data_IF_135472841469
#
_entry.id   IF_135472841469
#
_cell.length_a   1.000
_cell.length_b   1.000
_cell.length_c   1.000
_cell.angle_alpha   90.00
_cell.angle_beta   90.00
_cell.angle_gamma   90.00
#
_symmetry.space_group_name_H-M   'P 1'
#
loop_
_entity.id
_entity.type
_entity.pdbx_description
1 polymer ?
#
# COMPACT_ATOMS: atom_id res chain seq x y z
N UNK A 1 14.63 -17.67 0.09
CA UNK A 1 14.32 -16.28 -1.12
C UNK A 1 13.97 -15.08 -0.45
N UNK A 2 14.52 -13.84 -0.52
CA UNK A 2 14.10 -12.97 0.02
C UNK A 2 12.92 -12.66 0.03
N UNK A 3 12.00 -12.37 0.83
CA UNK A 3 10.62 -11.57 0.47
C UNK A 3 10.27 -10.44 -0.16
N UNK A 4 9.67 -10.01 -1.39
CA UNK A 4 9.94 -9.05 -1.95
C UNK A 4 9.56 -8.07 -1.05
N UNK A 5 10.31 -6.87 -1.24
CA UNK A 5 10.16 -5.83 -0.48
C UNK A 5 9.20 -5.08 -1.38
N UNK A 6 7.67 -4.65 -0.31
CA UNK A 6 6.60 -3.70 -0.90
C UNK A 6 6.67 -2.46 -0.61
N UNK A 7 6.61 -1.77 -1.45
CA UNK A 7 6.14 -0.21 -1.30
C UNK A 7 4.64 -0.23 -1.46
N UNK A 8 4.44 0.97 -0.01
CA UNK A 8 3.24 1.36 -0.12
C UNK A 8 3.06 2.90 -0.30
N UNK A 9 2.37 3.14 -0.90
CA UNK A 9 1.63 4.75 -1.22
C UNK A 9 0.48 5.22 -0.95
N UNK A 10 -0.24 6.05 -0.75
CA UNK A 10 -1.35 6.87 0.01
C UNK A 10 -1.48 8.14 -0.81
N UNK A 11 -2.96 8.10 -1.36
CA UNK A 11 -3.31 9.29 -1.83
C UNK A 11 -4.49 9.72 -1.31
N UNK A 12 -4.32 11.05 -0.66
CA UNK A 12 -5.71 12.00 -0.23
C UNK A 12 -6.46 12.57 -1.39
N UNK A 13 -7.21 13.44 -1.08
CA UNK A 13 -8.09 14.28 -1.74
C UNK A 13 -7.63 15.26 -3.07
N UNK A 14 -6.03 15.37 -2.84
CA UNK A 14 -4.99 16.28 -3.81
C UNK A 14 -5.10 15.28 -4.86
N UNK A 15 -5.22 14.34 -4.98
CA UNK A 15 -4.30 13.54 -5.96
C UNK A 15 -3.14 13.11 -5.87
N UNK A 16 -2.41 13.40 -5.06
CA UNK A 16 -1.05 13.49 -4.58
C UNK A 16 -0.52 12.09 -4.48
N UNK A 17 0.59 11.26 -4.65
CA UNK A 17 0.70 9.96 -4.14
C UNK A 17 1.91 10.08 -3.44
N UNK A 18 1.60 9.55 -2.20
CA UNK A 18 2.77 9.82 -0.86
C UNK A 18 3.28 8.66 -0.32
N UNK A 19 4.33 8.18 -0.05
CA UNK A 19 5.17 7.06 0.22
C UNK A 19 4.92 7.21 2.06
N UNK A 20 3.99 5.77 2.17
CA UNK A 20 3.56 5.10 3.36
C UNK A 20 5.29 4.71 4.08
N UNK A 21 5.43 4.84 4.78
CA UNK A 21 6.64 4.59 5.52
C UNK A 21 6.98 2.56 5.41
N UNK A 22 8.41 2.71 5.03
CA UNK A 22 8.65 1.04 5.18
C UNK A 22 8.68 0.42 4.23
N UNK A 23 9.52 -0.30 3.76
CA UNK A 23 9.61 -1.56 2.90
C UNK A 23 8.55 -2.52 3.90
N UNK A 24 7.88 -3.39 3.31
CA UNK A 24 7.01 -4.15 4.37
C UNK A 24 7.63 -5.40 3.54
N UNK A 25 8.30 -6.27 4.72
CA UNK A 25 8.11 -7.48 4.67
C UNK A 25 6.90 -8.68 4.98
N UNK A 26 6.35 -8.17 5.46
CA UNK A 26 4.78 -9.03 5.67
C UNK A 26 3.25 -8.94 4.75
N UNK A 27 2.41 -9.15 5.51
CA UNK A 27 1.20 -8.75 4.37
C UNK A 27 0.44 -8.18 5.33
N UNK A 28 0.81 -7.06 5.78
CA UNK A 28 0.65 -6.13 6.49
C UNK A 28 1.14 -4.67 7.10
N UNK A 29 0.60 -3.78 6.86
CA UNK A 29 1.18 -2.46 7.03
C UNK A 29 0.72 -1.43 7.63
N UNK A 30 1.21 -1.42 8.85
CA UNK A 30 0.91 0.07 9.82
C UNK A 30 1.12 1.52 8.87
N UNK A 31 0.27 2.11 8.49
CA UNK A 31 -0.13 3.20 7.71
C UNK A 31 -0.30 4.64 9.07
N UNK A 32 0.98 5.47 9.02
CA UNK A 32 1.22 6.22 10.34
C UNK A 32 0.64 7.48 9.57
N UNK A 33 0.03 8.53 10.44
CA UNK A 33 -0.14 10.20 10.05
C UNK A 33 -1.02 9.85 8.65
N UNK A 34 -2.12 9.39 9.44
CA UNK A 34 -3.33 9.44 8.60
C UNK A 34 -4.45 10.96 9.15
N UNK A 35 -5.05 11.45 8.60
CA UNK A 35 -5.74 12.64 9.38
C UNK A 35 -7.24 11.97 9.52
N UNK A 36 -7.51 11.77 10.71
CA UNK A 36 -9.03 11.08 11.09
C UNK A 36 -10.28 12.16 10.60
N UNK A 37 -11.27 11.34 9.44
CA UNK A 37 -11.91 11.79 8.77
C UNK A 37 -12.10 12.22 7.28
N UNK A 38 -10.82 12.14 7.34
CA UNK A 38 -10.12 12.14 5.26
C UNK A 38 -10.11 10.51 5.21
N UNK A 39 -10.61 10.60 3.79
CA UNK A 39 -10.48 9.48 2.91
C UNK A 39 -9.29 8.78 2.30
N UNK A 40 -8.79 7.73 1.96
CA UNK A 40 -7.23 7.76 1.55
C UNK A 40 -7.64 6.64 0.13
N UNK A 41 -6.77 6.89 -0.95
CA UNK A 41 -6.65 5.64 -1.62
C UNK A 41 -5.18 5.07 -1.49
N UNK A 42 -4.92 3.76 -1.56
CA UNK A 42 -3.38 2.99 -1.22
C UNK A 42 -3.10 2.41 -2.59
N UNK A 43 -1.95 2.23 -2.60
CA UNK A 43 -1.66 1.63 -4.31
C UNK A 43 -0.37 0.43 -3.76
N UNK A 44 -0.09 -0.19 -3.57
CA UNK A 44 1.21 -1.26 -3.62
C UNK A 44 2.32 -1.86 -5.16
N UNK A 45 3.27 -1.69 -4.79
CA UNK A 45 4.19 -2.00 -6.01
C UNK A 45 5.37 -2.64 -4.96
N UNK A 46 5.17 -4.39 -5.89
CA UNK A 46 6.51 -5.29 -5.58
C UNK A 46 7.56 -4.70 -5.81
N UNK A 47 8.52 -4.68 -4.82
CA UNK A 47 10.46 -3.82 -5.05
C UNK A 47 11.40 -5.30 -5.07
N UNK A 48 12.17 -5.13 -6.45
CA UNK A 48 13.22 -6.27 -6.88
C UNK A 48 14.47 -5.24 -6.76
N UNK A 49 15.38 -5.83 -6.78
CA UNK A 49 16.80 -5.29 -7.02
C UNK A 49 16.88 -4.62 -8.56
N UNK A 50 15.76 -5.19 -9.43
CA UNK A 50 15.65 -4.58 -10.92
C UNK A 50 14.85 -3.24 -10.88
N UNK A 51 13.33 -3.55 -10.10
CA UNK A 51 13.00 -2.07 -10.06
C UNK A 51 11.74 -2.27 -9.26
N UNK A 52 9.94 -1.40 -9.48
CA UNK A 52 9.04 -1.45 -9.00
C UNK A 52 7.94 -2.30 -9.73
N UNK A 53 7.48 -3.14 -9.48
CA UNK A 53 6.35 -4.17 -10.37
C UNK A 53 4.94 -2.75 -10.24
N UNK A 54 4.17 -2.67 -11.39
CA UNK A 54 2.93 -2.00 -11.40
C UNK A 54 2.29 -1.51 -10.57
N UNK A 55 1.79 -0.73 -9.60
CA UNK A 55 1.18 -0.60 -8.77
C UNK A 55 -0.44 -1.26 -8.30
N UNK A 56 -0.78 -2.04 -7.99
CA UNK A 56 -1.84 -2.57 -7.45
C UNK A 56 -3.12 -1.33 -6.58
N UNK A 57 -3.55 -0.55 -6.98
CA UNK A 57 -4.27 0.26 -6.10
C UNK A 57 -5.82 -0.40 -5.38
N UNK A 58 -6.08 0.33 -4.82
CA UNK A 58 -7.47 0.03 -3.74
C UNK A 58 -8.77 0.30 -4.72
N UNK A 59 -9.66 -0.24 -4.77
CA UNK A 59 -10.64 -0.05 -5.99
C UNK A 59 -11.28 1.51 -5.38
N UNK A 60 -11.69 1.59 -3.75
CA UNK A 60 -12.49 2.53 -3.26
C UNK A 60 -11.52 3.27 -1.96
N UNK A 61 -11.68 4.76 -1.82
CA UNK A 61 -10.95 5.30 -0.61
C UNK A 61 -11.56 4.53 0.73
N UNK A 62 -10.49 4.28 1.21
CA UNK A 62 -10.49 4.07 2.78
C UNK A 62 -10.53 5.22 3.64
N UNK A 63 -11.84 5.37 4.45
CA UNK A 63 -12.02 6.59 5.56
C UNK A 63 -11.26 5.91 6.70
N UNK A 64 -9.93 7.22 7.38
CA UNK A 64 -9.66 7.29 7.91
C UNK A 64 -9.86 7.43 9.74
N UNK A 65 -10.25 6.41 10.88
CA UNK A 65 -10.94 6.04 11.54
C UNK A 65 -10.39 6.70 12.81
N UNK A 66 -8.82 6.84 12.66
CA UNK A 66 -7.57 6.91 13.49
C UNK A 66 -6.50 7.45 12.76
N UNK A 67 -5.45 8.17 13.47
CA UNK A 67 -4.15 8.50 13.13
C UNK A 67 -3.03 7.08 12.60
N UNK A 68 -3.96 5.76 13.70
CA UNK A 68 -2.84 4.58 13.75
C UNK A 68 -4.23 3.95 12.91
N UNK A 69 -3.99 3.78 11.87
CA UNK A 69 -4.80 2.56 11.05
C UNK A 69 -4.33 1.44 10.94
N UNK A 70 -4.58 0.38 11.32
CA UNK A 70 -3.55 -1.07 11.09
C UNK A 70 -4.67 -1.20 10.02
N UNK A 71 -3.90 -1.23 8.54
CA UNK A 71 -4.82 -1.52 7.51
C UNK A 71 -4.14 -2.78 6.57
N UNK A 72 -5.37 -4.03 6.57
CA UNK A 72 -4.46 -4.61 5.53
C UNK A 72 -4.73 -4.33 3.89
N UNK A 73 -4.02 -3.50 3.73
CA UNK A 73 -4.31 -2.75 2.56
C UNK A 73 -3.68 -4.08 1.27
N UNK A 74 -2.86 -4.79 2.01
CA UNK A 74 -2.55 -5.84 1.52
C UNK A 74 -3.58 -6.78 0.69
N UNK A 75 -4.79 -7.51 1.59
CA UNK A 75 -6.12 -8.24 0.71
C UNK A 75 -6.51 -7.59 -0.22
N UNK A 76 -6.79 -6.15 0.06
CA UNK A 76 -7.65 -5.28 -1.23
C UNK A 76 -6.94 -5.05 -2.60
N UNK A 77 -4.98 -5.20 -2.40
CA UNK A 77 -4.55 -4.82 -3.57
C UNK A 77 -3.46 -6.05 -4.39
N UNK A 78 -3.24 -7.11 -3.24
CA UNK A 78 -3.03 -8.97 -3.25
C UNK A 78 -3.08 -9.14 -4.36
N UNK A 79 -4.35 -9.50 -4.66
CA UNK A 79 -5.20 -10.11 -6.04
C UNK A 79 -4.46 -9.64 -7.10
N UNK A 80 -3.77 -8.18 -7.36
CA UNK A 80 -2.98 -7.95 -8.98
C UNK A 80 -1.59 -8.20 -8.29
N UNK A 81 -1.15 -7.67 -6.82
CA UNK A 81 0.15 -8.56 -6.75
C UNK A 81 0.97 -9.76 -6.65
N UNK A 82 0.20 -10.64 -6.66
CA UNK A 82 0.32 -12.15 -6.25
C UNK A 82 0.83 -12.68 -7.71
N UNK A 83 -0.07 -12.35 -9.04
CA UNK A 83 0.18 -12.08 -10.26
C UNK A 83 1.79 -11.75 -10.96
N UNK A 84 2.57 -11.48 -9.86
CA UNK A 84 3.94 -10.74 -10.60
C UNK A 84 5.10 -11.31 -9.83
N UNK A 85 4.37 -12.15 -8.59
CA UNK A 85 6.07 -12.66 -7.67
C UNK A 85 5.25 -14.36 -8.00
N UNK A 86 4.75 -14.61 -9.01
CA UNK A 86 4.85 -15.71 -9.05
C UNK A 86 4.93 -15.86 -10.70
N UNK A 87 5.90 -15.43 -11.46
CA UNK A 87 6.23 -15.61 -12.41
C UNK A 87 8.32 -15.30 -12.45
#
# INVERSE_FOLDING_TARGET
>A
LQNPDYLVERCDETGIWERVSGLVTDNSINVKNLIKGKSYRFRVSAVNMIGNSEPGETKTAILAKNPYGMFNVFNECMLYLIRFITY
#
